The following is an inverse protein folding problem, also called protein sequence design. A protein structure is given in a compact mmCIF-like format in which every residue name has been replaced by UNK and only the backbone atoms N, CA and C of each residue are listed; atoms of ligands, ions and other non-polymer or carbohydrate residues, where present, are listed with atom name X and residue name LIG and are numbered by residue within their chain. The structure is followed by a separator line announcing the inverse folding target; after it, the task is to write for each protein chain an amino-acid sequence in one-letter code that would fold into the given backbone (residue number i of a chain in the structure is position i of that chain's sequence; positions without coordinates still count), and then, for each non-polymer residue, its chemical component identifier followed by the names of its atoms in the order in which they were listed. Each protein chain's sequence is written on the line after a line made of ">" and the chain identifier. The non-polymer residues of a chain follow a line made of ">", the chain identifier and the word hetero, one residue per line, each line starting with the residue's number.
data_IF_373053621581
#
_entry.id   IF_373053621581
#
_cell.length_a   1.000
_cell.length_b   1.000
_cell.length_c   1.000
_cell.angle_alpha   90.00
_cell.angle_beta   90.00
_cell.angle_gamma   90.00
#
_symmetry.space_group_name_H-M   'P 1'
#
loop_
_entity.id
_entity.type
_entity.pdbx_description
1 polymer ?
#
# COMPACT_ATOMS: atom_id res chain seq x y z
N UNK A 1 -6.01 14.29 -12.64
CA UNK A 1 -5.17 12.99 -12.96
C UNK A 1 -5.85 11.91 -12.29
N UNK A 2 -5.72 10.62 -12.67
CA UNK A 2 -6.17 9.56 -11.86
C UNK A 2 -4.69 8.86 -11.37
N UNK A 3 -5.16 8.08 -10.56
CA UNK A 3 -4.07 7.04 -9.56
C UNK A 3 -3.62 6.00 -10.43
N UNK A 4 -2.40 5.52 -10.95
CA UNK A 4 -1.95 4.25 -10.89
C UNK A 4 -1.55 3.55 -10.70
N UNK A 5 -1.12 2.19 -10.66
CA UNK A 5 -0.19 1.33 -10.57
C UNK A 5 0.84 0.82 -11.87
N UNK A 6 2.07 1.24 -11.86
CA UNK A 6 2.83 1.17 -13.07
C UNK A 6 3.73 -0.20 -12.66
N UNK A 7 3.64 -1.17 -13.44
CA UNK A 7 4.50 -2.30 -13.82
C UNK A 7 4.90 -1.82 -15.24
N UNK A 8 6.41 -2.46 -15.21
CA UNK A 8 7.23 -1.75 -16.23
C UNK A 8 8.53 -2.82 -16.79
N UNK A 9 8.75 -3.91 -17.58
CA UNK A 9 9.44 -4.68 -18.44
C UNK A 9 10.38 -3.89 -19.39
N UNK A 10 11.73 -4.38 -19.16
CA UNK A 10 12.40 -3.87 -20.24
C UNK A 10 12.36 -4.69 -21.93
N UNK A 11 12.21 -3.90 -22.61
CA UNK A 11 12.55 -4.68 -24.12
C UNK A 11 13.53 -4.63 -24.17
N UNK A 12 14.26 -6.15 -24.62
CA UNK A 12 15.56 -6.33 -25.04
C UNK A 12 16.26 -7.12 -26.48
N UNK A 13 17.11 -6.00 -26.81
CA UNK A 13 17.34 -6.35 -28.42
C UNK A 13 17.20 -8.17 -28.74
N UNK A 14 16.77 -8.55 -29.24
CA UNK A 14 16.97 -9.99 -29.61
C UNK A 14 16.39 -10.81 -29.10
N UNK A 15 15.30 -10.19 -27.94
CA UNK A 15 14.36 -11.03 -26.91
C UNK A 15 15.56 -11.65 -25.76
N UNK A 16 16.72 -11.19 -25.89
CA UNK A 16 17.43 -11.78 -24.87
C UNK A 16 17.69 -11.31 -23.88
N UNK A 17 17.43 -12.14 -22.62
CA UNK A 17 17.25 -11.56 -21.19
C UNK A 17 18.76 -10.52 -20.55
N UNK A 18 19.80 -10.83 -21.50
CA UNK A 18 21.11 -9.95 -21.68
C UNK A 18 21.37 -9.07 -22.53
N UNK A 19 20.23 -9.05 -23.23
CA UNK A 19 20.54 -8.35 -24.68
C UNK A 19 20.13 -6.48 -24.36
N UNK A 20 20.71 -5.83 -25.20
CA UNK A 20 20.93 -4.19 -24.53
C UNK A 20 19.07 -3.98 -24.63
N UNK A 21 18.94 -3.08 -23.45
CA UNK A 21 17.75 -2.54 -23.35
C UNK A 21 17.55 -1.56 -24.64
N UNK A 22 16.08 -1.52 -25.24
CA UNK A 22 16.03 -1.33 -26.34
C UNK A 22 14.13 -0.46 -26.14
N UNK A 23 13.73 -0.57 -24.91
CA UNK A 23 12.51 -0.22 -25.00
C UNK A 23 11.79 -0.68 -23.28
N UNK A 24 10.68 -0.11 -22.95
CA UNK A 24 9.81 -0.48 -22.09
C UNK A 24 8.48 -1.00 -22.62
N UNK A 25 7.82 -2.52 -22.00
CA UNK A 25 6.51 -2.00 -21.79
C UNK A 25 6.04 -1.78 -20.54
N UNK A 26 4.84 -0.98 -20.66
CA UNK A 26 4.27 -1.09 -19.37
C UNK A 26 2.61 -1.28 -19.11
N UNK A 27 2.57 -1.73 -18.15
CA UNK A 27 1.00 -2.08 -17.41
C UNK A 27 0.62 -0.67 -16.81
N UNK A 28 -0.31 -0.19 -16.92
CA UNK A 28 -1.15 1.06 -15.92
C UNK A 28 -2.57 0.17 -15.77
N UNK A 29 -2.49 -0.14 -14.04
CA UNK A 29 -3.28 -0.47 -13.61
C UNK A 29 -4.31 1.12 -13.05
N UNK A 30 -5.71 0.33 -13.51
CA UNK A 30 -6.65 1.79 -12.46
C UNK A 30 -6.53 1.54 -11.53
N UNK A 31 -5.71 2.20 -9.92
CA UNK A 31 -5.25 1.76 -8.56
C UNK A 31 -6.48 2.27 -7.81
N UNK A 32 -6.92 3.90 -7.97
CA UNK A 32 -7.64 5.03 -6.92
C UNK A 32 -8.66 3.28 -7.06
N UNK A 33 -9.98 2.77 -7.68
CA UNK A 33 -11.09 2.56 -7.43
C UNK A 33 -10.54 1.22 -6.23
N UNK A 34 -9.50 0.47 -6.92
CA UNK A 34 -8.99 -1.05 -6.58
C UNK A 34 -8.68 -1.04 -4.56
N UNK A 35 -7.59 0.41 -4.60
CA UNK A 35 -7.53 0.56 -3.63
C UNK A 35 -8.37 0.66 -2.55
N UNK A 36 -9.13 1.77 -2.92
CA UNK A 36 -10.60 1.91 -2.30
C UNK A 36 -11.12 0.83 -1.44
N UNK A 37 -11.26 -0.03 -2.86
CA UNK A 37 -12.58 -1.00 -2.60
C UNK A 37 -11.60 -2.04 -1.19
N UNK A 38 -10.39 -2.09 -1.21
CA UNK A 38 -9.92 -2.90 -0.65
C UNK A 38 -9.91 -2.26 1.55
N UNK A 39 -10.06 -1.12 1.21
CA UNK A 39 -9.44 -0.09 2.68
C UNK A 39 -11.10 -0.31 2.93
N UNK A 40 -12.16 -0.04 2.28
CA UNK A 40 -13.36 -0.10 2.44
C UNK A 40 -14.10 -1.49 2.49
N UNK A 41 -13.53 -2.25 2.24
CA UNK A 41 -14.26 -3.90 2.72
C UNK A 41 -13.48 -4.67 3.54
N UNK A 42 -12.52 -4.07 4.82
CA UNK A 42 -12.33 -4.44 5.82
C UNK A 42 -13.70 -4.09 6.96
N UNK A 43 -13.96 -5.22 7.28
CA UNK A 43 -14.71 -4.83 8.48
C UNK A 43 -14.40 -4.74 9.66
N UNK A 44 -15.31 -3.50 10.54
CA UNK A 44 -14.69 -2.96 11.16
C UNK A 44 -16.17 -3.10 11.92
N UNK A 45 -16.05 -3.28 13.48
CA UNK A 45 -17.64 -3.40 14.19
C UNK A 45 -18.10 -1.95 14.33
N UNK A 46 -19.48 -1.58 13.74
CA UNK A 46 -20.08 -0.56 14.20
C UNK A 46 -19.76 0.25 15.39
N UNK A 47 -19.22 -0.34 16.44
CA UNK A 47 -18.94 1.05 17.28
C UNK A 47 -18.00 1.49 17.10
N UNK A 48 -16.77 0.84 16.35
CA UNK A 48 -15.43 0.89 16.41
C UNK A 48 -15.38 1.71 15.09
N UNK A 49 -16.12 2.32 14.35
CA UNK A 49 -16.25 2.14 12.85
C UNK A 49 -15.68 3.75 12.74
N UNK A 50 -16.14 4.54 13.69
CA UNK A 50 -15.94 6.35 13.44
C UNK A 50 -14.61 6.22 14.48
N UNK A 51 -14.41 5.40 15.45
CA UNK A 51 -12.79 5.51 15.99
C UNK A 51 -11.64 5.00 14.85
N UNK A 52 -11.99 4.52 13.81
CA UNK A 52 -10.89 3.66 13.31
C UNK A 52 -10.94 3.74 11.99
N UNK A 53 -9.45 4.10 11.39
CA UNK A 53 -9.32 3.99 9.80
C UNK A 53 -8.66 2.94 9.08
N UNK A 54 -9.01 2.13 7.96
CA UNK A 54 -8.19 1.11 7.27
C UNK A 54 -6.78 1.50 6.49
N UNK A 55 -6.04 1.84 6.18
CA UNK A 55 -5.08 2.09 5.54
C UNK A 55 -4.18 1.06 4.90
N UNK A 56 -3.86 1.51 3.42
CA UNK A 56 -2.82 1.21 2.39
C UNK A 56 -2.08 2.06 2.13
N UNK A 57 -0.75 1.96 2.80
CA UNK A 57 0.34 2.98 2.72
C UNK A 57 1.84 2.45 1.92
N UNK A 58 2.40 3.26 1.70
CA UNK A 58 3.71 2.63 0.84
C UNK A 58 4.74 2.19 1.82
N UNK A 59 6.36 2.00 1.69
CA UNK A 59 7.55 1.71 1.98
C UNK A 59 7.88 2.99 2.95
N UNK A 60 7.79 4.33 2.79
CA UNK A 60 7.76 5.49 3.54
C UNK A 60 6.92 6.14 4.30
N UNK A 61 5.65 5.13 3.93
CA UNK A 61 4.24 4.77 5.03
C UNK A 61 3.31 6.23 4.51
N UNK A 62 3.79 6.64 3.58
CA UNK A 62 2.37 7.74 2.52
C UNK A 62 1.00 6.92 2.38
N UNK A 63 0.22 7.53 2.85
CA UNK A 63 -1.47 6.98 2.53
C UNK A 63 -1.34 7.16 1.34
N UNK A 64 -1.31 5.66 0.72
CA UNK A 64 -2.14 5.37 -0.82
C UNK A 64 -3.49 4.95 -0.94
N UNK A 65 -4.60 4.63 -0.15
CA UNK A 65 -5.74 4.15 0.63
C UNK A 65 -6.38 4.62 2.24
N UNK A 66 -7.17 4.87 2.32
CA UNK A 66 -7.99 5.34 3.74
C UNK A 66 -9.35 4.85 3.23
N UNK A 67 -9.74 4.18 4.47
CA UNK A 67 -11.70 4.04 4.58
C UNK A 67 -12.25 4.69 4.47
N UNK A 68 -11.64 5.70 5.59
CA UNK A 68 -12.08 7.35 5.37
C UNK A 68 -12.01 8.52 4.43
N UNK A 69 -11.03 8.07 3.53
CA UNK A 69 -10.46 8.67 2.29
C UNK A 69 -9.64 9.78 2.60
N UNK A 70 -9.34 10.47 4.03
CA UNK A 70 -8.72 11.54 4.16
C UNK A 70 -7.37 11.34 4.61
N UNK A 71 -6.69 12.34 4.02
CA UNK A 71 -5.02 12.15 3.69
C UNK A 71 -4.55 11.41 2.81
N UNK A 72 -4.64 10.67 1.50
CA UNK A 72 -4.64 9.78 1.05
C UNK A 72 -3.71 10.64 -0.43
N UNK A 73 -2.33 10.23 -0.07
CA UNK A 73 -1.16 10.96 -0.89
C UNK A 73 -0.51 12.48 -0.29
N UNK A 74 -1.44 12.56 0.42
CA UNK A 74 -0.79 13.88 1.52
C UNK A 74 -0.20 13.74 3.08
N UNK A 75 -0.77 12.63 3.57
CA UNK A 75 -0.50 12.35 4.58
C UNK A 75 0.40 10.60 4.71
N UNK A 76 1.53 11.42 5.75
CA UNK A 76 2.69 10.02 5.88
C UNK A 76 2.47 9.96 7.25
N UNK A 77 2.08 8.27 7.65
CA UNK A 77 1.97 7.76 9.33
C UNK A 77 3.46 7.98 9.80
N UNK A 78 3.41 8.03 10.72
CA UNK A 78 4.42 8.01 11.84
C UNK A 78 4.36 6.62 12.51
N UNK A 79 4.79 5.87 12.07
CA UNK A 79 4.67 4.39 13.21
C UNK A 79 6.32 3.65 12.92
N UNK A 80 6.57 3.08 13.79
CA UNK A 80 8.04 2.17 13.70
C UNK A 80 7.83 1.15 13.57
N UNK A 81 7.74 0.18 12.33
CA UNK A 81 8.10 -1.67 12.17
C UNK A 81 8.81 -1.75 13.36
N UNK A 82 9.76 -1.35 14.13
CA UNK A 82 10.89 -2.03 14.57
C UNK A 82 11.87 -3.69 13.99
N UNK A 83 11.57 -3.60 12.47
CA UNK A 83 11.99 -4.95 11.97
C UNK A 83 11.00 -5.39 11.42
N UNK A 84 9.98 -5.69 12.60
CA UNK A 84 8.59 -6.76 12.06
C UNK A 84 8.23 -6.46 11.50
N UNK A 85 7.75 -7.44 10.46
CA UNK A 85 6.68 -8.01 9.14
C UNK A 85 5.05 -7.73 9.71
N UNK A 86 5.22 -7.53 11.18
CA UNK A 86 3.63 -7.06 12.18
C UNK A 86 3.63 -6.56 12.91
N UNK A 87 2.89 -6.17 13.53
CA UNK A 87 2.90 -5.76 15.21
C UNK A 87 1.75 -4.51 15.18
N UNK A 88 2.10 -4.15 17.18
CA UNK A 88 1.19 -3.19 17.36
C UNK A 88 1.97 -2.05 17.62
N UNK A 89 2.00 -0.77 17.14
CA UNK A 89 2.72 0.24 17.89
C UNK A 89 1.59 0.88 18.86
N UNK A 90 1.76 2.14 20.04
CA UNK A 90 1.05 2.44 21.37
C UNK A 90 1.81 4.02 20.79
N UNK A 91 1.29 5.01 20.63
CA UNK A 91 1.05 6.07 20.81
C UNK A 91 -0.03 6.44 21.21
N UNK A 92 -0.08 8.22 20.60
CA UNK A 92 -1.53 8.65 20.32
C UNK A 92 -2.54 7.96 19.84
N UNK A 93 -2.40 7.16 18.98
CA UNK A 93 -3.36 6.13 18.58
C UNK A 93 -2.79 4.93 18.78
N UNK A 94 -3.38 3.25 18.75
CA UNK A 94 -3.37 2.35 18.56
C UNK A 94 -2.91 2.25 17.34
N UNK A 95 -2.11 1.57 16.42
CA UNK A 95 -1.70 1.53 15.03
C UNK A 95 -1.28 -0.16 14.96
N UNK A 96 -2.24 -0.87 14.59
CA UNK A 96 -1.38 -2.06 14.12
C UNK A 96 -1.32 -2.43 12.52
N UNK A 97 -0.41 -2.94 12.61
CA UNK A 97 0.37 -2.76 11.00
C UNK A 97 1.06 -4.15 10.29
N UNK A 98 1.02 -4.44 9.00
CA UNK A 98 1.18 -6.04 8.46
C UNK A 98 1.66 -5.65 6.97
N UNK A 99 3.21 -6.12 6.90
CA UNK A 99 4.04 -5.61 5.88
C UNK A 99 3.39 -6.19 4.38
N UNK A 100 2.81 -6.07 3.38
CA UNK A 100 2.79 -7.03 2.10
C UNK A 100 4.07 -7.62 1.64
N UNK A 101 3.68 -9.20 1.80
CA UNK A 101 4.91 -9.90 1.42
C UNK A 101 4.89 -9.77 -0.25
N UNK A 102 4.42 -9.95 -1.17
CA UNK A 102 4.24 -10.30 -2.56
C UNK A 102 3.74 -10.94 -2.88
N UNK A 103 3.25 -11.28 -4.19
CA UNK A 103 2.37 -12.24 -4.88
C UNK A 103 3.23 -12.88 -5.97
N UNK A 104 2.78 -14.31 -5.81
CA UNK A 104 3.80 -15.34 -5.98
C UNK A 104 5.27 -15.21 -6.41
N UNK A 105 5.76 -14.96 -7.80
CA UNK A 105 7.27 -14.92 -7.46
C UNK A 105 7.44 -13.32 -7.17
N UNK A 106 6.42 -12.51 -7.28
CA UNK A 106 7.14 -10.85 -7.11
C UNK A 106 7.42 -10.58 -5.19
N UNK A 107 8.37 -9.92 -5.44
CA UNK A 107 8.93 -9.28 -4.14
C UNK A 107 7.84 -7.92 -3.74
N UNK A 108 7.15 -7.73 -2.55
CA UNK A 108 6.05 -6.71 -2.32
C UNK A 108 6.95 -5.27 -2.52
N UNK A 109 5.95 -4.11 -2.47
CA UNK A 109 6.68 -3.16 -2.90
C UNK A 109 6.94 -2.14 -1.46
N UNK A 110 7.03 -3.13 -0.54
CA UNK A 110 7.24 -3.05 0.51
C UNK A 110 6.12 -1.82 1.78
N UNK A 111 5.13 -2.02 0.76
CA UNK A 111 3.79 -1.66 1.45
C UNK A 111 3.54 -2.25 2.80
N UNK A 112 2.12 -1.42 3.57
CA UNK A 112 1.39 -1.82 4.72
C UNK A 112 0.11 -1.98 4.89
N UNK A 113 -0.43 -3.07 5.48
CA UNK A 113 -2.07 -2.90 5.67
C UNK A 113 -2.18 -2.33 7.13
N UNK A 114 -2.55 -1.04 7.50
CA UNK A 114 -2.44 -0.44 8.46
C UNK A 114 -3.91 -0.07 9.71
N UNK A 115 -4.10 -0.40 10.52
CA UNK A 115 -5.45 -0.45 11.06
C UNK A 115 -4.92 0.73 12.33
N UNK A 116 -5.49 2.21 12.55
CA UNK A 116 -5.21 2.87 13.56
C UNK A 116 -6.72 3.20 13.96
N UNK A 117 -6.73 3.33 15.52
CA UNK A 117 -7.85 3.48 16.09
C UNK A 117 -7.19 4.67 17.34
N UNK A 118 -8.40 5.61 17.44
CA UNK A 118 -8.29 6.48 18.46
C UNK A 118 -8.89 5.96 19.82
N UNK A 119 -8.12 6.19 20.77
CA UNK A 119 -8.16 6.29 22.14
C UNK A 119 -9.66 6.86 22.66
#
# INVERSE_FOLDING_TARGET
>A
GAQVATYCASIRDGGRADGAPIGVLAIHFDWEPQARAIVAGIRVSPQDRARTRVLLVDADRRVLAASDERGVLTETLAFDPKGGASGVAHGAFVTAFHRTPGYETYEGLGWYGVIVQSV
#
